data_IF_838076462008
#
_entry.id   IF_838076462008
#
_cell.length_a   1.000
_cell.length_b   1.000
_cell.length_c   1.000
_cell.angle_alpha   90.00
_cell.angle_beta   90.00
_cell.angle_gamma   90.00
#
_symmetry.space_group_name_H-M   'P 1'
#
loop_
_entity.id
_entity.type
_entity.pdbx_description
1 polymer ?
#
# COMPACT_ATOMS: atom_id res chain seq x y z
N UNK A 1 24.81 -15.86 0.72
CA UNK A 1 24.41 -14.22 0.12
C UNK A 1 23.24 -15.02 -0.84
N UNK A 2 23.01 -15.66 -1.21
CA UNK A 2 21.81 -15.86 -2.36
C UNK A 2 20.63 -16.12 -1.21
N UNK A 3 20.50 -16.69 -0.56
CA UNK A 3 19.35 -16.97 0.04
C UNK A 3 18.38 -15.76 0.78
N UNK A 4 18.83 -14.94 1.18
CA UNK A 4 18.06 -13.87 1.92
C UNK A 4 17.50 -12.71 0.56
N UNK A 5 18.14 -12.83 -0.38
CA UNK A 5 17.76 -11.99 -1.86
C UNK A 5 16.11 -12.98 -2.40
N UNK A 6 16.70 -14.05 -2.70
CA UNK A 6 15.37 -14.66 -3.02
C UNK A 6 14.28 -14.70 -1.78
N UNK A 7 14.17 -14.75 -0.66
CA UNK A 7 13.21 -14.44 0.29
C UNK A 7 12.56 -13.02 -0.07
N UNK A 8 13.81 -11.72 -0.01
CA UNK A 8 13.17 -10.41 -0.01
C UNK A 8 12.25 -10.47 -1.62
N UNK A 9 12.87 -11.00 -2.44
CA UNK A 9 12.18 -11.11 -3.91
C UNK A 9 10.83 -11.81 -3.95
N UNK A 10 10.70 -13.30 -3.22
CA UNK A 10 9.24 -13.76 -3.00
C UNK A 10 8.41 -13.00 -2.23
N UNK A 11 8.82 -12.31 -1.03
CA UNK A 11 7.78 -11.26 -0.21
C UNK A 11 7.09 -10.37 -0.91
N UNK A 12 8.37 -9.73 -2.19
CA UNK A 12 7.67 -8.61 -3.34
C UNK A 12 6.58 -9.26 -3.88
N UNK A 13 6.71 -10.19 -4.35
CA UNK A 13 5.95 -10.72 -5.39
C UNK A 13 4.54 -11.11 -4.46
N UNK A 14 4.56 -11.96 -3.38
CA UNK A 14 3.74 -12.34 -2.76
C UNK A 14 2.72 -10.66 -2.05
N UNK A 15 3.44 -9.98 -1.66
CA UNK A 15 2.94 -8.25 -1.36
C UNK A 15 2.27 -8.19 -2.34
N UNK A 16 2.50 -8.13 -3.84
CA UNK A 16 2.46 -7.42 -4.41
C UNK A 16 1.30 -7.81 -4.97
N UNK A 17 1.06 -9.15 -5.56
CA UNK A 17 -0.27 -10.22 -5.53
C UNK A 17 -1.32 -9.92 -4.60
N UNK A 18 -0.79 -9.89 -3.39
CA UNK A 18 -1.93 -9.52 -2.24
C UNK A 18 -2.42 -8.44 -2.38
N UNK A 19 -1.78 -7.04 -2.84
CA UNK A 19 -2.03 -5.79 -2.75
C UNK A 19 -3.04 -5.66 -4.22
N UNK A 20 -2.61 -6.07 -5.16
CA UNK A 20 -3.53 -6.00 -6.65
C UNK A 20 -4.30 -6.85 -6.33
N UNK A 21 -4.53 -8.00 -5.63
CA UNK A 21 -6.21 -8.81 -5.18
C UNK A 21 -7.17 -7.49 -4.51
N UNK A 22 -6.48 -6.89 -3.72
CA UNK A 22 -7.24 -6.30 -2.72
C UNK A 22 -7.84 -4.54 -3.06
N UNK A 23 -6.68 -4.23 -4.24
CA UNK A 23 -7.33 -3.07 -5.14
C UNK A 23 -8.28 -3.50 -5.72
N UNK A 24 -8.44 -4.94 -6.43
CA UNK A 24 -9.47 -5.32 -7.57
C UNK A 24 -11.04 -5.49 -6.72
N UNK A 25 -10.77 -6.20 -5.36
CA UNK A 25 -12.01 -6.28 -4.53
C UNK A 25 -12.48 -5.09 -4.31
N UNK A 26 -11.95 -3.86 -3.98
CA UNK A 26 -12.38 -2.68 -3.48
C UNK A 26 -12.74 -1.80 -5.02
N UNK A 27 -12.36 -2.40 -6.27
CA UNK A 27 -12.72 -1.45 -7.79
C UNK A 27 -14.45 -2.07 -7.88
N UNK A 28 -14.07 -3.93 -7.65
CA UNK A 28 -15.37 -4.25 -7.74
C UNK A 28 -16.38 -3.74 -6.86
N UNK A 29 -16.50 -3.59 -5.64
CA UNK A 29 -16.81 -3.28 -4.42
C UNK A 29 -18.05 -1.75 -4.72
N UNK A 30 -16.73 -1.32 -5.31
CA UNK A 30 -17.59 0.04 -5.76
C UNK A 30 -18.07 -0.05 -7.01
N UNK A 31 -18.25 -0.82 -7.72
CA UNK A 31 -19.12 -1.03 -9.06
C UNK A 31 -20.62 -1.50 -8.74
N UNK A 32 -19.96 -2.39 -7.64
CA UNK A 32 -20.95 -2.90 -6.98
C UNK A 32 -22.57 -2.25 -6.19
N UNK A 33 -21.39 -1.34 -5.54
CA UNK A 33 -22.28 -0.22 -4.40
C UNK A 33 -23.09 0.60 -5.21
N UNK A 34 -22.25 1.12 -6.28
CA UNK A 34 -23.16 2.29 -6.73
C UNK A 34 -23.79 1.95 -8.12
N UNK A 35 -23.93 0.06 -8.58
CA UNK A 35 -24.80 -0.47 -9.50
C UNK A 35 -26.14 -0.48 -8.62
N UNK A 36 -26.00 -1.05 -7.14
CA UNK A 36 -27.03 -1.49 -6.48
C UNK A 36 -28.10 -0.06 -5.98
N UNK A 37 -26.65 1.16 -5.96
CA UNK A 37 -27.95 2.30 -5.36
C UNK A 37 -28.70 3.17 -6.64
N UNK A 38 -27.87 2.98 -7.43
CA UNK A 38 -28.79 3.30 -8.77
C UNK A 38 -30.14 2.16 -9.23
N UNK A 39 -30.08 1.51 -8.87
CA UNK A 39 -31.48 0.57 -9.01
C UNK A 39 -31.20 -0.28 -9.79
N UNK A 40 -29.88 -0.75 -10.55
CA UNK A 40 -29.54 -1.49 -11.58
C UNK A 40 -29.65 -3.00 -10.49
N UNK A 41 -29.92 -4.15 -11.54
CA UNK A 41 -29.71 -5.74 -11.42
C UNK A 41 -28.40 -5.91 -11.11
N UNK A 42 -27.86 -6.77 -9.86
CA UNK A 42 -26.97 -6.97 -10.26
C UNK A 42 -27.25 -8.46 -9.83
N UNK A 43 -26.68 -10.03 -10.98
CA UNK A 43 -27.14 -10.97 -10.46
C UNK A 43 -26.12 -11.97 -9.59
N UNK A 44 -24.92 -11.67 -9.50
CA UNK A 44 -23.84 -12.81 -8.63
C UNK A 44 -22.57 -11.03 -8.58
N UNK A 45 -22.52 -11.29 -7.29
CA UNK A 45 -21.18 -10.49 -6.71
C UNK A 45 -20.51 -11.62 -6.17
N UNK A 46 -19.12 -11.86 -6.23
CA UNK A 46 -18.37 -12.79 -5.89
C UNK A 46 -16.73 -12.45 -5.45
N UNK A 47 -16.28 -12.57 -4.04
CA UNK A 47 -14.96 -12.65 -3.77
C UNK A 47 -13.89 -13.54 -4.17
N UNK A 48 -12.66 -13.24 -4.85
CA UNK A 48 -11.97 -14.11 -5.57
C UNK A 48 -12.34 -14.81 -6.69
N UNK A 49 -11.09 -15.79 -7.25
CA UNK A 49 -11.80 -16.35 -8.74
C UNK A 49 -11.72 -17.93 -8.84
N UNK A 50 -12.28 -18.45 -9.23
CA UNK A 50 -11.78 -19.70 -9.20
C UNK A 50 -13.17 -20.73 -8.89
N UNK A 51 -13.43 -22.01 -8.69
CA UNK A 51 -14.55 -22.34 -8.03
C UNK A 51 -15.18 -21.84 -6.87
N UNK A 52 -16.50 -21.81 -6.58
CA UNK A 52 -17.16 -21.58 -5.32
C UNK A 52 -16.82 -22.25 -3.90
N UNK A 53 -16.33 -21.67 -3.57
CA UNK A 53 -16.06 -22.16 -1.55
C UNK A 53 -17.61 -22.39 -0.95
N UNK A 54 -18.11 -21.22 -0.82
CA UNK A 54 -19.28 -21.12 -0.47
C UNK A 54 -20.21 -19.48 -1.40
N UNK A 55 -21.43 -19.80 -0.88
CA UNK A 55 -22.48 -18.48 -1.92
C UNK A 55 -23.85 -18.98 -1.01
N UNK A 56 -24.43 -17.51 -1.23
CA UNK A 56 -26.06 -17.53 -0.66
C UNK A 56 -26.53 -16.48 -1.76
N UNK A 57 -27.39 -16.51 -1.79
CA UNK A 57 -28.34 -15.87 -2.81
C UNK A 57 -29.15 -15.03 -1.52
N UNK A 58 -29.02 -13.59 -1.62
CA UNK A 58 -29.55 -12.89 -1.03
C UNK A 58 -30.84 -11.39 -1.66
N UNK A 59 -31.46 -11.26 -1.46
CA UNK A 59 -32.51 -10.63 -2.45
C UNK A 59 -32.16 -11.41 -4.19
N UNK A 60 -31.84 -10.54 -4.87
CA UNK A 60 -31.68 -10.92 -6.92
C UNK A 60 -30.07 -11.54 -6.12
N UNK A 61 -29.20 -10.59 -6.04
CA UNK A 61 -27.84 -11.20 -6.17
C UNK A 61 -27.55 -12.30 -5.09
N UNK A 62 -26.64 -13.13 -5.76
CA UNK A 62 -25.64 -14.57 -5.75
C UNK A 62 -24.19 -13.73 -4.93
N UNK A 63 -24.43 -13.98 -3.49
CA UNK A 63 -23.12 -13.61 -2.95
C UNK A 63 -22.21 -14.95 -3.10
N UNK A 64 -21.15 -14.88 -3.36
CA UNK A 64 -20.57 -16.22 -3.18
C UNK A 64 -18.48 -15.97 -3.04
N UNK A 65 -17.88 -16.98 -2.26
CA UNK A 65 -16.50 -16.82 -1.44
C UNK A 65 -16.10 -17.93 -2.65
N UNK A 66 -14.81 -17.82 -2.92
CA UNK A 66 -14.11 -18.16 -4.57
C UNK A 66 -12.68 -18.96 -3.61
N UNK A 67 -12.07 -19.86 -4.34
CA UNK A 67 -10.76 -20.24 -3.56
C UNK A 67 -9.56 -19.49 -3.72
N UNK A 68 -9.67 -18.76 -4.96
CA UNK A 68 -8.71 -17.45 -4.75
C UNK A 68 -9.12 -16.39 -4.34
N UNK A 69 -8.74 -15.92 -3.25
CA UNK A 69 -9.56 -14.90 -2.83
C UNK A 69 -9.05 -13.61 -2.87
N UNK A 70 -8.10 -13.57 -4.13
CA UNK A 70 -7.52 -12.46 -4.78
C UNK A 70 -8.85 -11.73 -5.71
N UNK A 71 -9.11 -10.32 -5.49
CA UNK A 71 -9.86 -9.75 -6.32
C UNK A 71 -11.25 -9.98 -5.87
N UNK A 72 -12.17 -9.43 -7.33
CA UNK A 72 -13.57 -9.99 -6.94
C UNK A 72 -14.11 -10.19 -8.70
N UNK A 73 -15.71 -10.43 -9.04
CA UNK A 73 -16.15 -10.70 -10.24
C UNK A 73 -17.72 -10.00 -9.60
N UNK A 74 -18.12 -9.07 -10.58
CA UNK A 74 -19.67 -8.15 -10.71
C UNK A 74 -20.11 -8.63 -11.57
N UNK A 75 -21.69 -9.06 -11.64
CA UNK A 75 -22.31 -9.66 -13.14
C UNK A 75 -23.51 -8.28 -12.86
N UNK A 76 -23.72 -7.33 -12.70
CA UNK A 76 -23.92 -6.19 -13.86
C UNK A 76 -25.32 -6.45 -14.81
N UNK A 77 -26.73 -6.71 -14.73
CA UNK A 77 -27.18 -7.14 -16.12
C UNK A 77 -27.02 -5.85 -16.82
N UNK A 78 -26.69 -6.13 -18.16
CA UNK A 78 -26.44 -5.57 -19.41
C UNK A 78 -25.34 -4.63 -19.57
N UNK A 79 -24.68 -5.24 -18.92
CA UNK A 79 -23.13 -4.71 -19.23
C UNK A 79 -22.73 -5.73 -20.22
N UNK A 80 -23.20 -7.20 -20.36
CA UNK A 80 -23.16 -8.34 -21.36
C UNK A 80 -24.01 -8.33 -22.50
N UNK A 81 -23.41 -8.03 -23.63
CA UNK A 81 -24.31 -7.90 -25.02
C UNK A 81 -25.26 -9.05 -25.40
N UNK A 82 -24.55 -10.39 -24.99
CA UNK A 82 -25.10 -11.73 -24.63
C UNK A 82 -26.79 -11.61 -23.80
N UNK A 83 -26.70 -11.13 -22.83
CA UNK A 83 -27.54 -10.92 -22.03
C UNK A 83 -28.95 -10.10 -22.34
N UNK A 84 -30.27 -10.68 -21.40
CA UNK A 84 -31.54 -10.37 -21.92
C UNK A 84 -31.56 -8.80 -21.25
N UNK A 85 -31.65 -7.73 -21.61
CA UNK A 85 -31.75 -6.60 -20.88
C UNK A 85 -33.15 -6.24 -20.74
N UNK A 86 -33.37 -5.75 -19.37
CA UNK A 86 -34.61 -5.64 -18.64
C UNK A 86 -34.32 -4.27 -17.99
N UNK A 87 -35.74 -3.58 -17.32
CA UNK A 87 -35.70 -2.11 -17.09
C UNK A 87 -34.67 -1.58 -16.19
N UNK A 88 -33.86 -2.63 -15.45
CA UNK A 88 -32.99 -2.45 -14.36
C UNK A 88 -31.64 -2.63 -14.78
N UNK A 89 -31.38 -3.01 -15.88
CA UNK A 89 -30.20 -3.80 -16.96
C UNK A 89 -29.41 -2.11 -17.34
N UNK A 90 -27.81 -2.12 -17.47
CA UNK A 90 -26.91 -0.76 -17.06
C UNK A 90 -27.62 0.00 -18.24
N UNK A 91 -27.65 -0.28 -19.37
CA UNK A 91 -28.17 0.25 -20.67
C UNK A 91 -29.38 1.24 -20.95
N UNK A 92 -30.41 0.42 -19.45
CA UNK A 92 -31.61 1.15 -19.61
C UNK A 92 -31.53 2.41 -18.74
N UNK A 93 -30.95 2.77 -17.99
CA UNK A 93 -30.43 3.54 -16.97
C UNK A 93 -29.93 5.23 -17.77
N UNK A 94 -30.27 5.81 -16.80
CA UNK A 94 -29.77 7.15 -17.18
C UNK A 94 -28.57 7.47 -17.22
N UNK A 95 -27.57 8.42 -18.47
CA UNK A 95 -26.52 8.18 -18.46
C UNK A 95 -25.46 9.03 -17.30
N UNK A 96 -26.24 9.84 -16.03
CA UNK A 96 -25.18 9.74 -14.84
C UNK A 96 -25.43 8.74 -14.13
N UNK A 97 -26.21 7.97 -14.03
CA UNK A 97 -26.55 6.35 -12.73
C UNK A 97 -25.11 5.44 -13.70
N UNK A 98 -25.13 5.48 -15.33
CA UNK A 98 -23.99 4.43 -15.92
C UNK A 98 -22.50 4.91 -15.37
N UNK A 99 -22.28 6.40 -15.90
CA UNK A 99 -21.38 7.30 -14.92
C UNK A 99 -20.54 6.66 -13.94
N UNK A 100 -22.38 7.15 -12.93
CA UNK A 100 -21.36 6.81 -11.53
C UNK A 100 -21.10 5.08 -11.27
N UNK A 101 -21.88 4.55 -11.59
CA UNK A 101 -21.06 3.19 -11.68
C UNK A 101 -20.14 3.10 -12.20
N UNK A 102 -19.38 3.32 -13.27
CA UNK A 102 -18.55 2.88 -13.98
C UNK A 102 -17.48 3.94 -13.44
N UNK A 103 -17.16 5.02 -12.77
CA UNK A 103 -16.47 5.79 -11.88
C UNK A 103 -16.58 5.28 -10.47
N UNK A 104 -17.28 4.23 -10.06
CA UNK A 104 -17.43 4.19 -8.82
C UNK A 104 -16.12 2.97 -8.01
N UNK A 105 -16.38 2.45 -9.12
CA UNK A 105 -14.84 1.04 -8.88
C UNK A 105 -13.50 1.90 -9.06
N UNK A 106 -13.14 2.90 -9.95
CA UNK A 106 -12.08 3.88 -9.75
C UNK A 106 -12.05 4.48 -8.26
N UNK A 107 -12.67 5.45 -7.93
CA UNK A 107 -13.07 6.02 -6.55
C UNK A 107 -13.01 5.48 -5.36
N UNK A 108 -13.55 3.71 -5.36
CA UNK A 108 -12.67 3.27 -4.30
C UNK A 108 -11.45 2.61 -4.00
N UNK A 109 -10.31 2.90 -5.73
CA UNK A 109 -9.05 2.09 -5.39
C UNK A 109 -8.24 4.11 -5.00
N UNK A 110 -9.11 5.23 -5.16
CA UNK A 110 -8.20 6.45 -4.42
C UNK A 110 -8.70 5.96 -2.48
N UNK A 111 -10.27 6.03 -2.60
CA UNK A 111 -10.15 6.36 -1.49
C UNK A 111 -9.56 4.86 -0.56
N UNK A 112 -9.59 3.65 -0.84
CA UNK A 112 -8.97 2.73 0.06
C UNK A 112 -7.75 2.98 0.38
N UNK A 113 -6.64 2.77 -0.03
CA UNK A 113 -5.54 3.91 0.45
C UNK A 113 -5.61 5.12 1.42
N UNK A 114 -6.13 5.44 0.78
CA UNK A 114 -6.65 6.89 2.11
C UNK A 114 -6.98 6.48 3.25
N UNK A 115 -7.67 5.57 3.05
CA UNK A 115 -8.78 5.17 4.61
C UNK A 115 -7.71 3.85 5.67
N UNK A 116 -6.67 3.41 4.34
CA UNK A 116 -5.76 2.01 5.36
C UNK A 116 -4.69 3.36 5.77
N UNK A 117 -3.92 3.74 5.20
CA UNK A 117 -3.27 5.03 5.80
C UNK A 117 -3.73 5.93 7.13
N UNK A 118 -4.94 6.17 6.91
CA UNK A 118 -5.66 6.92 7.70
C UNK A 118 -5.53 6.19 9.36
N UNK A 119 -6.20 5.38 8.88
CA UNK A 119 -6.63 3.80 10.07
C UNK A 119 -4.90 3.57 10.88
N UNK A 120 -4.22 3.33 9.90
CA UNK A 120 -2.83 2.36 10.01
C UNK A 120 -1.63 4.19 11.01
N UNK A 121 -1.79 5.24 10.24
CA UNK A 121 -1.46 5.93 10.58
C UNK A 121 -1.71 6.42 12.10
N UNK A 122 -3.14 6.49 12.29
CA UNK A 122 -4.14 6.72 13.52
C UNK A 122 -3.86 5.47 14.66
N UNK A 123 -3.99 4.30 14.40
CA UNK A 123 -3.86 3.63 15.32
C UNK A 123 -2.15 2.42 15.81
N UNK A 124 -1.51 2.52 14.35
CA UNK A 124 -0.03 2.30 14.75
C UNK A 124 0.85 3.36 14.78
N UNK A 125 0.52 4.72 15.07
CA UNK A 125 0.95 6.18 15.40
C UNK A 125 2.09 6.22 13.68
N UNK A 126 2.77 6.97 14.39
CA UNK A 126 4.23 7.55 12.72
C UNK A 126 4.88 6.93 13.81
N UNK A 127 5.62 6.39 13.35
CA UNK A 127 7.19 6.10 13.61
C UNK A 127 7.97 7.52 13.35
N UNK A 128 8.16 8.06 13.76
CA UNK A 128 9.06 8.91 13.60
C UNK A 128 10.51 8.61 13.69
N UNK A 129 10.88 9.19 12.48
CA UNK A 129 12.36 8.76 12.50
C UNK A 129 13.38 9.41 13.21
N UNK A 130 14.01 8.80 14.05
CA UNK A 130 14.31 9.82 15.19
C UNK A 130 15.49 10.88 14.84
N UNK A 131 15.17 12.12 14.83
CA UNK A 131 15.92 13.51 14.71
C UNK A 131 17.70 13.11 15.55
N UNK A 132 17.24 12.53 16.15
CA UNK A 132 18.47 11.84 16.92
C UNK A 132 19.80 12.27 16.37
N UNK A 133 20.88 12.49 16.33
CA UNK A 133 22.18 12.19 15.76
C UNK A 133 22.90 10.87 15.84
N UNK A 134 22.53 9.99 16.05
CA UNK A 134 22.28 8.78 16.51
C UNK A 134 22.68 7.35 14.87
N UNK A 135 23.95 7.32 14.84
CA UNK A 135 24.12 6.02 13.84
C UNK A 135 23.00 4.98 14.29
N UNK A 136 22.82 4.39 12.87
CA UNK A 136 21.82 3.40 12.86
C UNK A 136 22.30 2.33 12.42
N UNK A 137 23.26 1.59 11.65
CA UNK A 137 23.84 1.36 10.72
C UNK A 137 25.12 1.56 10.19
N UNK A 138 26.23 0.68 10.24
CA UNK A 138 27.41 1.40 9.64
C UNK A 138 27.66 0.22 8.34
N UNK A 139 28.05 0.50 7.22
CA UNK A 139 28.08 -0.23 6.27
C UNK A 139 29.44 -0.99 6.13
N UNK A 140 29.67 -2.30 6.10
CA UNK A 140 31.28 -2.46 6.44
C UNK A 140 32.07 -2.43 4.43
N UNK A 141 33.25 -2.14 4.84
CA UNK A 141 34.50 -1.50 4.30
C UNK A 141 34.09 -0.15 3.49
N UNK A 142 33.22 0.48 3.97
CA UNK A 142 32.96 2.03 3.95
C UNK A 142 33.82 3.13 4.92
N UNK A 143 33.77 4.41 4.56
CA UNK A 143 34.95 5.07 5.05
C UNK A 143 34.08 5.46 6.97
N UNK A 144 33.19 5.45 6.70
CA UNK A 144 32.58 5.20 8.31
C UNK A 144 33.09 4.36 9.20
N UNK A 145 32.93 3.11 8.29
CA UNK A 145 33.62 1.49 9.12
C UNK A 145 35.59 1.55 9.69
N UNK A 146 35.83 2.29 8.37
CA UNK A 146 37.46 2.65 8.61
C UNK A 146 37.53 3.86 9.46
N UNK A 147 37.06 4.66 9.98
CA UNK A 147 37.35 5.74 10.84
C UNK A 147 36.59 5.27 12.04
N UNK A 148 36.61 4.06 12.28
CA UNK A 148 36.03 3.71 13.46
C UNK A 148 34.22 3.88 13.87
N UNK A 149 33.98 4.12 13.13
CA UNK A 149 32.27 4.66 13.90
C UNK A 149 31.45 3.31 13.74
N UNK A 150 30.71 3.65 14.96
CA UNK A 150 30.01 1.92 15.44
C UNK A 150 28.51 2.30 15.43
N UNK A 151 27.36 1.52 15.09
CA UNK A 151 26.35 1.59 15.82
C UNK A 151 25.62 1.91 17.23
N UNK A 152 24.72 2.96 17.05
CA UNK A 152 24.58 3.38 18.47
C UNK A 152 25.72 4.99 18.97
N UNK A 153 26.68 5.15 17.85
CA UNK A 153 27.49 5.93 18.42
C UNK A 153 26.22 7.60 18.04
N UNK A 154 26.34 8.43 18.94
CA UNK A 154 25.97 9.62 18.88
C UNK A 154 27.01 10.87 18.32
N UNK A 155 26.45 11.47 17.36
CA UNK A 155 27.31 12.46 16.55
C UNK A 155 27.28 13.55 17.36
N UNK A 156 28.39 14.29 18.05
CA UNK A 156 28.31 16.01 19.01
C UNK A 156 28.37 16.96 18.11
N UNK A 157 29.61 16.64 17.44
CA UNK A 157 30.43 18.00 16.48
C UNK A 157 30.40 17.22 15.12
N UNK A 158 31.00 18.18 14.31
CA UNK A 158 31.88 17.78 12.53
C UNK A 158 32.53 19.01 12.60
N UNK A 159 33.76 18.35 12.54
CA UNK A 159 34.75 19.69 12.13
C UNK A 159 34.83 20.61 13.38
N UNK A 160 34.51 20.36 14.64
CA UNK A 160 34.90 21.16 15.97
C UNK A 160 33.13 21.85 16.03
N UNK A 161 32.84 21.98 14.93
CA UNK A 161 31.27 22.49 15.14
C UNK A 161 30.22 21.98 15.49
N UNK A 162 29.61 21.82 16.86
CA UNK A 162 27.74 20.92 17.22
C UNK A 162 26.95 20.70 16.22
N UNK A 163 26.43 19.62 16.61
CA UNK A 163 25.24 19.18 15.74
C UNK A 163 24.66 18.46 16.50
N UNK A 164 22.67 18.90 16.32
CA UNK A 164 21.84 18.34 17.50
C UNK A 164 20.66 17.95 16.52
N UNK A 165 20.63 17.64 14.97
CA UNK A 165 19.96 17.18 14.24
C UNK A 165 20.60 16.46 13.11
N UNK A 166 20.15 15.18 12.71
CA UNK A 166 20.38 13.93 12.05
C UNK A 166 20.29 14.45 10.40
N UNK A 167 19.52 15.74 10.07
CA UNK A 167 19.28 16.53 8.79
C UNK A 167 20.66 17.01 8.91
N UNK A 168 21.34 17.97 9.64
CA UNK A 168 22.45 18.75 9.87
C UNK A 168 23.64 17.74 9.42
N UNK A 169 23.81 16.53 10.29
CA UNK A 169 24.88 15.91 9.69
C UNK A 169 24.92 15.59 8.28
N UNK A 170 23.55 14.89 7.74
CA UNK A 170 23.68 14.59 6.53
C UNK A 170 23.68 15.61 5.29
N UNK A 171 23.11 17.18 5.80
CA UNK A 171 23.86 18.62 4.91
C UNK A 171 25.31 18.69 5.39
N UNK A 172 25.94 18.10 6.12
CA UNK A 172 27.71 19.09 6.17
C UNK A 172 28.52 17.54 5.47
N UNK A 173 27.91 16.28 5.57
CA UNK A 173 28.35 15.22 4.94
C UNK A 173 28.56 15.27 3.24
N UNK A 174 27.27 15.76 3.06
CA UNK A 174 27.21 16.13 1.39
C UNK A 174 28.02 17.21 0.82
N UNK A 175 28.02 18.00 1.63
CA UNK A 175 28.65 19.52 1.36
C UNK A 175 30.25 19.04 1.06
N UNK A 176 30.81 18.40 2.34
CA UNK A 176 32.20 17.82 2.53
C UNK A 176 32.62 16.59 1.61
N UNK A 177 31.68 16.30 0.64
CA UNK A 177 32.44 15.19 -0.31
C UNK A 177 33.44 15.27 -0.75
N UNK A 178 34.51 14.15 -0.68
CA UNK A 178 35.46 14.09 -0.97
C UNK A 178 36.82 14.61 -0.45
N UNK A 179 36.45 15.50 1.23
CA UNK A 179 37.05 15.83 2.25
C UNK A 179 37.24 15.15 2.86
N UNK A 180 38.72 15.19 4.18
CA UNK A 180 38.69 14.28 5.28
C UNK A 180 37.93 15.01 6.40
N UNK A 181 36.94 14.54 7.85
CA UNK A 181 36.06 15.48 8.11
C UNK A 181 36.33 14.77 10.14
N UNK A 182 35.91 15.67 10.73
CA UNK A 182 36.18 15.02 12.30
C UNK A 182 35.24 14.68 12.71
N UNK A 183 35.08 13.68 13.25
CA UNK A 183 33.64 13.58 13.83
C UNK A 183 34.17 13.59 15.69
N UNK A 184 33.15 13.94 16.45
CA UNK A 184 33.04 13.97 17.77
C UNK A 184 32.26 12.92 18.07
N UNK A 185 32.12 11.95 18.77
CA UNK A 185 30.77 11.05 18.88
C UNK A 185 30.95 10.47 20.34
N UNK A 186 30.05 10.53 21.07
CA UNK A 186 29.65 9.76 22.07
C UNK A 186 29.41 8.40 21.88
N UNK A 187 29.93 7.65 22.76
CA UNK A 187 29.71 5.77 22.99
C UNK A 187 29.73 5.43 24.02
N UNK A 188 28.30 4.67 23.89
CA UNK A 188 28.14 4.10 25.57
C UNK A 188 27.92 5.22 26.30
N UNK A 189 26.58 6.32 26.23
CA UNK A 189 26.05 6.85 27.48
C UNK A 189 25.24 5.85 27.91
N UNK A 190 25.46 6.16 29.38
CA UNK A 190 24.85 5.23 30.48
C UNK A 190 23.76 5.79 30.70
#
# INVERSE_FOLDING_TARGET
MVLPEISASLEAILAAVFVFGLLIFAHELGHFICAKLTGMRVDEFSIGFGPKLLGFKYGETYYSLRIIPLGGYNKIAGMDPEEEEDERSFNRRPLAARALTIFGGSFMNFLLPVLLLTITYTFAGLDQPSEENVIGQVVAGNPAEQAGLQPGDRILAIDGEAVDRWQDTVVRIHRSAGKQMIFTVQRNAV
#
